data_IF_791863250622
#
_entry.id   IF_791863250622
#
_cell.length_a   1.000
_cell.length_b   1.000
_cell.length_c   1.000
_cell.angle_alpha   90.00
_cell.angle_beta   90.00
_cell.angle_gamma   90.00
#
_symmetry.space_group_name_H-M   'P 1'
#
loop_
_entity.id
_entity.type
_entity.pdbx_description
1 polymer ?
#
# COMPACT_ATOMS: atom_id res chain seq x y z
N UNK A 1 -3.63 -27.41 -15.48
CA UNK A 1 -1.55 -27.86 -15.42
C UNK A 1 -1.41 -25.82 -16.62
N UNK A 2 -1.94 -25.84 -17.04
CA UNK A 2 -2.10 -24.29 -17.81
C UNK A 2 -2.18 -22.83 -17.04
N UNK A 3 -3.24 -23.03 -16.24
CA UNK A 3 -3.35 -22.07 -14.80
C UNK A 3 -2.45 -21.87 -13.65
N UNK A 4 -1.91 -23.09 -13.42
CA UNK A 4 -1.11 -23.39 -12.35
C UNK A 4 0.67 -22.82 -13.15
N UNK A 5 0.48 -22.98 -14.45
CA UNK A 5 1.90 -22.32 -15.42
C UNK A 5 1.72 -20.53 -15.59
N UNK A 6 0.59 -20.53 -15.49
CA UNK A 6 0.04 -18.94 -15.20
C UNK A 6 0.36 -18.09 -13.97
N UNK A 7 -0.32 -18.75 -13.36
CA UNK A 7 0.23 -18.05 -11.90
C UNK A 7 1.77 -18.35 -11.55
N UNK A 8 2.57 -19.13 -11.81
CA UNK A 8 3.83 -19.67 -11.66
C UNK A 8 4.97 -18.39 -12.39
N UNK A 9 4.15 -18.19 -14.14
CA UNK A 9 4.69 -16.91 -14.75
C UNK A 9 4.73 -15.86 -13.87
N UNK A 10 2.86 -15.14 -13.68
CA UNK A 10 2.87 -14.37 -12.47
C UNK A 10 3.87 -14.20 -11.81
N UNK A 11 4.11 -14.95 -10.41
CA UNK A 11 4.93 -14.93 -9.22
C UNK A 11 6.69 -14.84 -9.62
N UNK A 12 6.94 -15.16 -11.01
CA UNK A 12 7.89 -15.00 -11.36
C UNK A 12 8.66 -13.49 -12.21
N UNK A 13 7.40 -13.57 -12.52
CA UNK A 13 7.59 -11.86 -13.05
C UNK A 13 7.71 -10.76 -12.15
N UNK A 14 7.51 -10.98 -10.62
CA UNK A 14 7.40 -9.93 -9.74
C UNK A 14 8.77 -9.95 -8.99
N UNK A 15 9.49 -11.12 -8.84
CA UNK A 15 11.09 -11.86 -9.17
C UNK A 15 11.70 -10.64 -10.08
N UNK A 16 11.52 -11.12 -11.19
CA UNK A 16 12.37 -10.64 -11.98
C UNK A 16 12.56 -9.15 -12.29
N UNK A 17 11.17 -8.26 -11.95
CA UNK A 17 10.85 -6.87 -11.85
C UNK A 17 11.67 -6.60 -10.43
N UNK A 18 11.84 -7.17 -10.08
CA UNK A 18 12.33 -6.37 -8.55
C UNK A 18 11.28 -5.82 -7.69
N UNK A 19 9.73 -6.28 -7.70
CA UNK A 19 8.74 -5.30 -7.26
C UNK A 19 9.02 -5.56 -5.67
N UNK A 20 9.52 -6.88 -5.18
CA UNK A 20 9.74 -6.52 -3.62
C UNK A 20 10.74 -5.85 -3.68
N UNK A 21 11.75 -5.14 -3.98
CA UNK A 21 12.96 -4.40 -4.19
C UNK A 21 11.98 -2.76 -4.07
N UNK A 22 11.09 -2.91 -4.70
CA UNK A 22 10.53 -1.68 -5.32
C UNK A 22 9.54 -0.96 -3.90
N UNK A 23 8.84 -2.14 -3.80
CA UNK A 23 8.04 -2.26 -2.58
C UNK A 23 8.45 -1.69 -1.26
N UNK A 24 9.74 -2.56 -0.93
CA UNK A 24 10.33 -1.95 0.39
C UNK A 24 11.30 -0.72 0.33
N UNK A 25 11.48 -0.05 -0.64
CA UNK A 25 12.23 1.56 -0.78
C UNK A 25 10.86 2.79 -0.81
N UNK A 26 9.99 2.12 -1.41
CA UNK A 26 8.44 2.75 -1.06
C UNK A 26 7.90 3.00 0.01
N UNK A 27 8.25 1.90 1.04
CA UNK A 27 7.65 1.62 1.90
C UNK A 27 8.44 2.47 3.10
N UNK A 28 9.58 2.39 3.20
CA UNK A 28 11.08 3.34 3.53
C UNK A 28 10.87 4.03 3.91
N UNK A 29 10.24 4.83 2.80
CA UNK A 29 10.25 6.67 2.14
C UNK A 29 9.42 7.02 2.88
N UNK A 30 7.87 6.28 2.63
CA UNK A 30 6.66 6.65 3.28
C UNK A 30 6.68 6.92 4.90
N UNK A 31 7.35 5.92 5.40
CA UNK A 31 7.58 5.92 6.80
C UNK A 31 8.64 6.94 7.04
N UNK A 32 9.70 7.58 6.66
CA UNK A 32 10.76 8.20 6.78
C UNK A 32 9.66 10.04 6.54
N UNK A 33 8.81 10.11 5.49
CA UNK A 33 7.90 10.92 5.93
C UNK A 33 7.03 11.01 7.41
N UNK A 34 6.21 9.51 7.57
CA UNK A 34 5.80 9.61 9.09
C UNK A 34 6.47 10.02 10.47
N UNK A 35 7.80 9.73 10.00
CA UNK A 35 8.36 9.50 10.98
C UNK A 35 8.66 11.49 11.34
N UNK A 36 8.59 12.48 10.58
CA UNK A 36 8.68 13.60 10.40
C UNK A 36 7.65 13.99 11.19
N UNK A 37 6.51 13.90 11.11
CA UNK A 37 5.00 13.40 11.16
C UNK A 37 4.64 13.36 13.06
N UNK A 38 5.58 12.50 13.19
CA UNK A 38 5.83 12.11 14.79
C UNK A 38 6.65 12.73 15.49
N UNK A 39 7.69 13.22 14.93
CA UNK A 39 8.20 14.24 15.02
C UNK A 39 7.93 15.58 15.52
N UNK A 40 6.97 15.84 15.08
CA UNK A 40 6.07 17.10 15.05
C UNK A 40 5.07 17.11 16.50
N UNK A 41 4.61 16.11 16.06
CA UNK A 41 3.78 15.79 16.98
C UNK A 41 4.15 15.47 18.71
N UNK A 42 5.47 14.77 18.72
CA UNK A 42 6.50 14.90 20.11
C UNK A 42 6.83 16.18 20.37
N UNK A 43 7.02 17.36 19.14
CA UNK A 43 7.64 18.84 19.54
C UNK A 43 6.15 19.19 20.34
N UNK A 44 5.12 19.00 19.89
CA UNK A 44 4.41 19.59 20.12
C UNK A 44 3.48 19.39 22.55
N UNK A 45 3.30 17.84 21.68
CA UNK A 45 3.44 17.18 23.30
C UNK A 45 4.62 17.49 24.55
N UNK A 46 5.88 17.91 24.50
CA UNK A 46 7.02 18.23 25.03
C UNK A 46 6.52 19.58 25.78
N UNK A 47 6.13 20.58 24.76
CA UNK A 47 5.47 21.84 24.88
C UNK A 47 4.54 21.81 26.07
N UNK A 48 3.06 20.92 25.41
CA UNK A 48 2.16 20.99 26.57
C UNK A 48 1.99 20.45 27.78
N UNK A 49 3.36 19.53 28.02
CA UNK A 49 3.71 19.46 29.44
C UNK A 49 4.77 20.42 29.58
N UNK A 50 4.90 21.37 29.45
CA UNK A 50 5.88 22.39 30.37
C UNK A 50 7.15 22.33 30.37
N UNK A 51 7.72 21.25 29.64
CA UNK A 51 9.18 21.10 29.37
C UNK A 51 9.97 22.58 28.85
N UNK A 52 9.49 23.34 28.38
CA UNK A 52 10.08 24.44 27.51
C UNK A 52 9.75 25.76 28.37
N UNK A 53 9.67 25.53 29.60
CA UNK A 53 9.61 27.13 30.93
C UNK A 53 10.41 27.36 30.51
N UNK A 54 10.78 28.54 29.64
CA UNK A 54 12.04 29.54 29.74
C UNK A 54 11.21 30.51 30.56
N UNK A 55 11.62 31.08 31.40
CA UNK A 55 11.04 31.83 32.09
C UNK A 55 12.33 33.11 31.89
N UNK A 56 12.11 33.71 30.55
CA UNK A 56 12.87 35.13 29.94
C UNK A 56 11.94 36.27 29.24
N UNK A 57 12.11 37.10 29.54
CA UNK A 57 11.62 38.22 28.97
C UNK A 57 11.19 38.23 27.22
N UNK A 58 12.03 37.14 26.11
CA UNK A 58 11.98 36.72 24.70
C UNK A 58 11.62 35.61 24.95
N UNK A 59 10.74 34.92 25.66
CA UNK A 59 10.50 33.76 25.67
C UNK A 59 9.05 33.20 24.92
N UNK A 60 8.65 33.88 24.88
CA UNK A 60 7.07 34.34 23.77
C UNK A 60 7.67 34.30 22.15
N UNK A 61 8.56 34.49 21.83
CA UNK A 61 8.61 34.12 20.38
C UNK A 61 9.58 33.28 20.11
N UNK A 62 10.32 32.49 20.78
CA UNK A 62 11.03 31.55 20.74
C UNK A 62 9.92 30.51 20.59
N UNK A 63 8.65 30.50 21.69
CA UNK A 63 7.98 29.33 21.77
C UNK A 63 7.59 29.34 20.36
N UNK A 64 6.23 30.44 19.67
CA UNK A 64 5.89 30.85 18.70
C UNK A 64 6.60 29.97 17.48
N UNK A 65 7.81 30.15 17.21
CA UNK A 65 9.20 29.44 16.69
C UNK A 65 8.84 27.37 16.21
N UNK A 66 8.70 27.12 17.69
CA UNK A 66 8.71 26.15 17.84
C UNK A 66 7.50 25.71 17.56
N UNK A 67 6.43 26.22 18.38
CA UNK A 67 4.89 25.66 17.81
C UNK A 67 4.83 25.65 16.42
N UNK A 68 5.41 26.24 15.51
CA UNK A 68 4.69 26.60 13.78
C UNK A 68 5.81 25.42 13.30
N UNK A 69 6.85 25.30 13.76
CA UNK A 69 7.76 24.18 13.24
C UNK A 69 7.35 22.88 13.86
N UNK A 70 6.58 22.10 14.86
CA UNK A 70 5.75 21.42 15.07
C UNK A 70 4.81 21.06 14.71
N UNK A 71 3.71 22.34 14.27
CA UNK A 71 2.52 21.65 13.16
C UNK A 71 3.04 21.77 11.84
N UNK A 72 4.03 22.80 11.29
CA UNK A 72 4.65 22.26 10.02
C UNK A 72 5.14 21.17 10.10
N UNK A 73 5.80 20.17 10.81
CA UNK A 73 6.31 18.90 10.84
C UNK A 73 5.01 18.00 10.59
N UNK A 74 3.95 17.91 11.68
CA UNK A 74 2.97 17.22 11.97
C UNK A 74 2.31 17.35 9.76
N UNK A 75 1.94 18.65 9.91
CA UNK A 75 0.92 18.52 8.88
C UNK A 75 1.43 17.86 7.68
N UNK A 76 3.40 18.01 6.88
CA UNK A 76 3.90 17.65 6.31
C UNK A 76 3.80 16.33 6.15
N UNK A 77 3.85 15.49 7.60
CA UNK A 77 4.62 14.08 7.89
C UNK A 77 3.13 13.49 7.34
N UNK A 78 1.71 13.76 7.91
CA UNK A 78 1.09 12.91 7.86
C UNK A 78 -0.23 13.05 6.52
N UNK A 79 0.16 14.21 6.12
CA UNK A 79 -0.63 14.27 4.85
C UNK A 79 1.12 14.07 3.87
N UNK A 80 1.90 13.51 4.07
CA UNK A 80 2.91 13.20 3.08
C UNK A 80 2.48 11.55 2.95
N UNK A 81 2.74 11.29 3.75
CA UNK A 81 2.22 10.05 4.95
C UNK A 81 0.96 9.52 3.93
N UNK A 82 -0.19 9.91 3.61
CA UNK A 82 -1.04 9.70 3.20
C UNK A 82 -1.29 9.65 1.57
N UNK A 83 -0.98 10.81 0.90
CA UNK A 83 -0.16 10.60 -0.58
C UNK A 83 1.06 9.22 -0.78
N UNK A 84 1.78 8.79 0.18
CA UNK A 84 2.60 8.21 -0.22
C UNK A 84 2.11 7.34 -0.63
N UNK A 85 0.89 6.50 0.80
CA UNK A 85 0.48 5.63 0.54
C UNK A 85 -0.55 4.99 -0.95
N UNK A 86 -0.93 6.46 -1.14
CA UNK A 86 -2.12 6.19 -2.49
C UNK A 86 -1.15 6.08 -3.74
N UNK A 87 0.09 6.68 -3.58
CA UNK A 87 0.96 6.48 -4.79
C UNK A 87 1.77 4.86 -4.34
N UNK A 88 1.60 4.43 -3.60
CA UNK A 88 2.59 3.24 -3.31
C UNK A 88 1.61 2.02 -3.93
N UNK A 89 -0.14 2.47 -3.48
CA UNK A 89 -1.34 1.29 -3.98
C UNK A 89 -0.79 1.91 -5.22
N UNK A 90 -1.43 2.91 -6.32
CA UNK A 90 -1.46 3.11 -7.51
C UNK A 90 0.12 2.19 -8.01
N UNK A 91 1.42 2.51 -7.91
CA UNK A 91 2.17 1.68 -8.38
C UNK A 91 2.45 0.20 -7.98
N UNK A 92 1.37 -0.62 -6.94
CA UNK A 92 1.37 -1.66 -6.53
C UNK A 92 0.42 -2.11 -7.87
N UNK A 93 -0.68 -1.76 -7.74
CA UNK A 93 -1.60 -2.02 -9.56
C UNK A 93 -1.03 -1.99 -10.44
N UNK A 94 -0.22 -1.46 -11.06
CA UNK A 94 0.56 -1.52 -12.35
C UNK A 94 1.64 -2.20 -11.88
N UNK A 95 1.80 -2.49 -11.26
CA UNK A 95 2.79 -4.00 -11.18
C UNK A 95 1.81 -5.41 -11.37
N UNK A 96 1.03 -5.38 -10.73
CA UNK A 96 0.22 -6.14 -10.99
C UNK A 96 -0.61 -6.59 -12.62
N UNK A 97 -0.76 -5.24 -13.36
CA UNK A 97 -0.79 -5.77 -14.76
C UNK A 97 0.38 -5.72 -15.50
N UNK A 98 1.41 -5.47 -15.38
CA UNK A 98 2.58 -5.67 -15.70
C UNK A 98 3.40 -7.14 -15.68
N UNK A 99 2.51 -7.89 -14.27
CA UNK A 99 3.05 -9.37 -14.27
C UNK A 99 2.01 -10.11 -14.62
N UNK A 100 0.87 -9.88 -14.73
CA UNK A 100 0.03 -10.24 -15.78
C UNK A 100 0.81 -10.29 -17.12
N UNK A 101 0.77 -9.51 -17.87
CA UNK A 101 1.52 -9.83 -19.05
C UNK A 101 2.57 -10.01 -19.23
N UNK A 102 3.13 -10.20 -18.66
CA UNK A 102 4.46 -10.89 -18.18
C UNK A 102 4.86 -12.62 -18.19
N UNK A 103 3.88 -12.98 -17.51
CA UNK A 103 2.99 -14.14 -17.63
C UNK A 103 2.42 -14.72 -19.11
N UNK A 104 1.48 -13.87 -19.25
CA UNK A 104 1.18 -14.09 -20.85
C UNK A 104 2.38 -14.55 -21.32
N UNK A 105 3.24 -13.22 -21.66
CA UNK A 105 4.62 -13.52 -23.03
C UNK A 105 5.51 -14.86 -21.92
N UNK A 106 5.60 -15.24 -21.08
CA UNK A 106 6.55 -16.12 -20.53
C UNK A 106 5.57 -17.83 -21.06
N UNK A 107 4.47 -17.68 -20.96
CA UNK A 107 3.56 -19.24 -21.09
C UNK A 107 3.36 -18.78 -22.50
N UNK A 108 3.06 -17.93 -23.32
CA UNK A 108 2.24 -17.60 -24.45
C UNK A 108 0.58 -18.16 -24.31
N UNK A 109 0.40 -18.55 -23.30
CA UNK A 109 -0.94 -18.90 -22.99
C UNK A 109 -2.00 -17.69 -22.12
N UNK A 110 -2.74 -16.45 -22.77
CA UNK A 110 -3.93 -16.04 -21.86
C UNK A 110 -4.76 -16.55 -21.42
N UNK A 111 -5.18 -17.49 -21.98
CA UNK A 111 -5.66 -18.62 -21.34
C UNK A 111 -5.77 -19.11 -19.82
N UNK A 112 -4.43 -19.26 -19.72
CA UNK A 112 -3.61 -19.96 -18.55
C UNK A 112 -4.14 -19.12 -17.07
N UNK A 113 -3.59 -17.76 -16.98
CA UNK A 113 -3.64 -16.85 -16.50
C UNK A 113 -5.00 -15.97 -16.16
N UNK A 114 -5.59 -15.91 -17.27
CA UNK A 114 -7.29 -15.29 -17.29
C UNK A 114 -7.91 -16.45 -16.45
N UNK A 115 -8.04 -18.11 -16.48
CA UNK A 115 -8.50 -18.77 -15.94
C UNK A 115 -8.60 -18.97 -14.57
N UNK A 116 -7.11 -18.77 -14.10
CA UNK A 116 -6.79 -18.85 -12.41
C UNK A 116 -7.56 -17.62 -12.31
N UNK A 117 -7.45 -16.58 -12.68
CA UNK A 117 -8.12 -15.37 -11.92
C UNK A 117 -9.73 -15.35 -11.84
N UNK A 118 -10.41 -15.76 -13.08
CA UNK A 118 -12.08 -16.43 -12.90
C UNK A 118 -12.16 -17.25 -11.63
N UNK A 119 -11.15 -17.90 -11.57
CA UNK A 119 -11.62 -19.49 -10.68
C UNK A 119 -11.20 -18.86 -9.57
N UNK A 120 -10.56 -17.99 -9.00
CA UNK A 120 -10.08 -17.22 -7.73
C UNK A 120 -11.39 -15.94 -7.62
N UNK A 121 -12.26 -15.75 -8.51
CA UNK A 121 -13.29 -14.84 -8.26
C UNK A 121 -14.14 -15.34 -8.38
N UNK A 122 -14.34 -16.61 -8.55
CA UNK A 122 -15.42 -17.14 -8.36
C UNK A 122 -15.52 -18.35 -7.01
N UNK A 123 -14.56 -18.22 -6.60
CA UNK A 123 -14.54 -18.79 -5.17
C UNK A 123 -14.70 -17.69 -4.26
N UNK A 124 -14.03 -16.55 -4.63
CA UNK A 124 -14.63 -15.72 -3.25
C UNK A 124 -15.63 -15.15 -2.97
N UNK A 125 -16.67 -15.55 -4.26
CA UNK A 125 -18.07 -15.06 -4.28
C UNK A 125 -18.65 -15.82 -3.42
N UNK A 126 -18.11 -17.15 -3.71
CA UNK A 126 -18.51 -18.18 -2.63
C UNK A 126 -17.92 -18.80 -1.32
N UNK A 127 -17.19 -18.34 -1.05
CA UNK A 127 -16.45 -18.43 0.48
C UNK A 127 -16.13 -16.82 1.21
N UNK A 128 -17.50 -16.74 1.63
CA UNK A 128 -17.98 -15.97 3.03
C UNK A 128 -16.80 -16.56 3.83
N UNK A 129 -15.60 -16.31 4.27
CA UNK A 129 -14.63 -16.81 5.33
C UNK A 129 -15.07 -15.96 6.45
N UNK A 130 -16.52 -16.49 7.17
CA UNK A 130 -16.53 -15.58 8.77
C UNK A 130 -15.43 -15.65 9.75
N UNK A 131 -14.24 -15.39 9.51
CA UNK A 131 -13.49 -16.13 10.59
C UNK A 131 -12.13 -14.61 10.64
N UNK A 132 -12.55 -14.40 12.22
CA UNK A 132 -11.46 -13.42 12.37
C UNK A 132 -10.11 -13.68 12.56
N UNK A 133 -9.39 -14.20 11.99
CA UNK A 133 -7.77 -14.48 11.18
C UNK A 133 -7.63 -14.20 9.93
N UNK A 134 -8.73 -14.35 9.30
CA UNK A 134 -7.91 -13.81 7.67
C UNK A 134 -7.64 -12.50 7.62
N UNK A 135 -7.63 -11.28 8.45
CA UNK A 135 -7.18 -10.37 8.16
C UNK A 135 -5.27 -10.84 8.27
N UNK A 136 -4.82 -11.58 9.27
CA UNK A 136 -3.45 -12.20 9.45
C UNK A 136 -3.14 -13.18 8.15
N UNK A 137 -4.07 -13.47 7.11
CA UNK A 137 -3.41 -14.35 5.98
C UNK A 137 -3.73 -13.48 4.71
N UNK A 138 -4.70 -12.61 4.79
CA UNK A 138 -4.81 -12.00 3.87
C UNK A 138 -3.40 -11.43 2.85
N UNK A 139 -2.69 -11.33 3.61
CA UNK A 139 -0.91 -11.38 2.72
C UNK A 139 -0.94 -12.68 1.76
N UNK A 140 -1.34 -13.81 2.01
CA UNK A 140 -1.21 -15.23 1.19
C UNK A 140 -2.24 -15.15 0.52
N UNK A 141 -3.17 -14.75 0.29
CA UNK A 141 -4.48 -14.55 -0.48
C UNK A 141 -4.58 -13.44 -1.24
N UNK A 142 -4.71 -14.14 -3.18
CA UNK A 142 -4.42 -13.36 -4.30
C UNK A 142 -6.04 -13.10 -4.24
N UNK A 143 -6.90 -12.75 -3.19
CA UNK A 143 -8.10 -12.46 -3.98
C UNK A 143 -8.37 -11.55 -2.31
N UNK A 144 -8.98 -9.87 -2.64
CA UNK A 144 -9.09 -9.38 -1.67
C UNK A 144 -10.63 -9.54 -1.18
N UNK A 145 -10.84 -10.48 0.09
CA UNK A 145 -12.01 -10.92 0.50
C UNK A 145 -12.54 -9.29 1.02
N UNK A 146 -12.08 -7.93 0.97
CA UNK A 146 -12.56 -7.12 1.86
C UNK A 146 -12.94 -5.72 1.14
N UNK A 147 -14.50 -5.27 1.35
CA UNK A 147 -14.97 -4.83 0.95
C UNK A 147 -15.26 -3.57 1.71
N UNK A 148 -14.35 -3.05 1.98
CA UNK A 148 -14.54 -1.72 2.59
C UNK A 148 -14.74 -0.40 1.75
N UNK A 149 -15.16 0.38 2.23
CA UNK A 149 -16.00 1.46 1.27
C UNK A 149 -14.88 2.67 1.18
N UNK A 150 -13.81 2.53 1.38
CA UNK A 150 -12.42 3.33 0.88
C UNK A 150 -11.90 2.37 0.54
N UNK A 151 -11.52 1.38 0.09
CA UNK A 151 -10.96 -0.04 -0.58
C UNK A 151 -10.10 0.39 -1.50
N UNK A 152 -10.59 1.27 -2.46
CA UNK A 152 -10.65 1.21 -4.24
C UNK A 152 -9.38 2.14 -3.79
N UNK A 153 -8.90 3.01 -3.15
CA UNK A 153 -7.67 4.43 -3.09
C UNK A 153 -6.40 3.43 -2.28
N UNK A 154 -6.82 2.39 -1.24
CA UNK A 154 -5.45 1.59 -0.58
C UNK A 154 -5.63 0.45 -1.11
N UNK A 155 -6.39 -0.30 -2.02
CA UNK A 155 -6.13 -1.55 -2.74
C UNK A 155 -4.51 -1.36 -3.28
N UNK A 156 -3.92 -2.84 -3.01
CA UNK A 156 -2.71 -2.63 -3.43
C UNK A 156 -2.68 -3.84 -4.71
N UNK A 157 -3.92 -4.20 -4.98
CA UNK A 157 -4.63 -5.10 -6.31
C UNK A 157 -5.63 -4.52 -6.92
N UNK A 158 -5.40 -4.21 -8.46
CA UNK A 158 -6.41 -3.84 -8.92
C UNK A 158 -7.81 -5.16 -9.05
N UNK A 159 -9.23 -4.97 -9.32
CA UNK A 159 -9.97 -5.19 -9.62
C UNK A 159 -10.18 -6.88 -10.25
N UNK A 160 -10.15 -7.55 -10.07
CA UNK A 160 -10.13 -9.14 -11.01
C UNK A 160 -10.60 -8.94 -12.15
N UNK A 161 -11.83 -8.31 -12.42
CA UNK A 161 -12.36 -8.32 -13.87
C UNK A 161 -11.73 -6.98 -14.78
N UNK A 162 -10.97 -6.45 -13.82
CA UNK A 162 -10.20 -5.11 -15.05
C UNK A 162 -9.21 -6.20 -14.89
N UNK A 163 -8.24 -7.09 -14.43
CA UNK A 163 -6.97 -8.14 -15.06
C UNK A 163 -7.76 -8.72 -15.91
N UNK A 164 -8.79 -9.34 -15.52
CA UNK A 164 -9.24 -10.28 -16.69
C UNK A 164 -9.21 -9.74 -17.91
N UNK A 165 -10.10 -8.52 -18.21
CA UNK A 165 -10.30 -7.75 -19.41
C UNK A 165 -8.93 -7.24 -19.96
N UNK A 166 -8.06 -7.17 -19.26
CA UNK A 166 -6.83 -6.85 -19.82
C UNK A 166 -5.63 -7.92 -20.35
N UNK A 167 -6.30 -8.70 -20.24
CA UNK A 167 -5.73 -10.35 -20.36
C UNK A 167 -6.53 -10.70 -21.50
N UNK A 168 -7.98 -10.99 -21.31
CA UNK A 168 -8.86 -11.69 -22.47
C UNK A 168 -9.85 -10.65 -22.78
N UNK A 169 -9.88 -9.56 -23.47
CA UNK A 169 -11.03 -8.81 -23.55
C UNK A 169 -11.80 -8.88 -24.65
#
# INVERSE_FOLDING_TARGET
RDELQGVIGHEFSHILNGDMRLNLRLTALIFGILALGLAGRGILWALGRGRFRGGGKNSGGALLVIVAVGISLLIIGYVGYFFGRMIQAAVSRQREFLADASAVQFTRNPGGISGALKKIGGYALGSSLANHQSAAIGHFFFAQGFESAFGGLWATHPPLDERIRAIDP
#
